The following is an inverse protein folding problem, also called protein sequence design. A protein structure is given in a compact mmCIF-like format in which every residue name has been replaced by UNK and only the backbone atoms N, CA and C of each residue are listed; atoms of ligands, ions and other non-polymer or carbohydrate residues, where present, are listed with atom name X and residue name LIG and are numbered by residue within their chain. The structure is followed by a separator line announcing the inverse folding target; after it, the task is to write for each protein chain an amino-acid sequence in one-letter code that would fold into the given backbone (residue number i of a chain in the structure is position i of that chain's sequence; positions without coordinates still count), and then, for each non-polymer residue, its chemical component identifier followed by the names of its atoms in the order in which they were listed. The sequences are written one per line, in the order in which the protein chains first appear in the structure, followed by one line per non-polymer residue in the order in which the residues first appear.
data_IF_163866617700
#
_entry.id   IF_163866617700
#
_cell.length_a   1.000
_cell.length_b   1.000
_cell.length_c   1.000
_cell.angle_alpha   90.00
_cell.angle_beta   90.00
_cell.angle_gamma   90.00
#
_symmetry.space_group_name_H-M   'P 1'
#
loop_
_entity.id
_entity.type
_entity.pdbx_description
1 polymer ?
#
# COMPACT_ATOMS: atom_id res chain seq x y z
N UNK A 1 -9.28 10.54 5.55
CA UNK A 1 -10.49 10.27 4.44
C UNK A 1 -11.75 11.67 4.90
N UNK A 2 -11.79 12.22 5.44
CA UNK A 2 -12.34 13.58 5.24
C UNK A 2 -11.98 14.73 4.55
N UNK A 3 -12.65 15.60 4.18
CA UNK A 3 -11.84 16.79 3.13
C UNK A 3 -11.41 17.26 4.38
N UNK A 4 -11.46 17.61 4.96
CA UNK A 4 -10.17 18.30 6.18
C UNK A 4 -8.72 17.47 5.96
N UNK A 5 -8.87 16.60 5.86
CA UNK A 5 -7.72 15.96 5.28
C UNK A 5 -6.98 16.30 4.21
N UNK A 6 -8.39 16.27 3.32
CA UNK A 6 -7.72 16.21 1.64
C UNK A 6 -7.22 18.06 1.31
N UNK A 7 -7.75 18.85 2.31
CA UNK A 7 -7.27 20.03 2.45
C UNK A 7 -5.93 20.47 3.16
N UNK A 8 -5.74 19.72 4.19
CA UNK A 8 -4.39 19.25 4.75
C UNK A 8 -3.38 19.10 3.57
N UNK A 9 -3.32 17.82 2.71
CA UNK A 9 -2.80 17.68 1.55
C UNK A 9 -2.48 18.22 0.71
N UNK A 10 -3.31 19.03 -0.02
CA UNK A 10 -3.27 19.85 -1.24
C UNK A 10 -2.49 21.01 -0.43
N UNK A 11 -2.59 21.62 0.58
CA UNK A 11 -1.31 22.34 0.92
C UNK A 11 0.06 22.12 1.49
N UNK A 12 0.05 20.74 1.99
CA UNK A 12 1.43 20.08 1.76
C UNK A 12 2.07 19.60 0.99
N UNK A 13 0.99 19.27 -0.64
CA UNK A 13 1.83 19.34 -2.09
C UNK A 13 2.13 20.73 -2.86
N UNK A 14 1.90 21.56 -2.12
CA UNK A 14 2.02 23.00 -2.80
C UNK A 14 2.92 23.08 -3.38
N UNK A 15 3.56 23.53 -4.26
CA UNK A 15 5.09 23.67 -5.21
C UNK A 15 5.17 22.39 -5.62
N UNK A 16 4.22 21.13 -5.84
CA UNK A 16 5.24 20.23 -5.78
C UNK A 16 4.26 19.41 -7.58
N UNK A 17 4.98 19.34 -8.60
CA UNK A 17 4.31 18.40 -9.45
C UNK A 17 4.03 16.58 -9.31
N UNK A 18 2.65 16.24 -8.46
CA UNK A 18 2.46 15.05 -7.59
C UNK A 18 1.16 14.41 -8.42
N UNK A 19 1.52 13.09 -8.50
CA UNK A 19 0.03 12.58 -8.62
C UNK A 19 -0.04 12.14 -7.21
N UNK A 20 -1.33 11.59 -7.17
CA UNK A 20 -2.09 11.21 -5.54
C UNK A 20 -2.70 9.83 -5.67
N UNK A 21 -2.04 8.54 -5.60
CA UNK A 21 -3.17 7.02 -6.06
C UNK A 21 -3.75 6.67 -4.37
N UNK A 22 -5.08 7.28 -4.96
CA UNK A 22 -5.99 6.63 -3.51
C UNK A 22 -6.21 5.50 -3.57
N UNK A 23 -5.72 4.46 -2.00
CA UNK A 23 -5.95 3.32 -1.80
C UNK A 23 -6.96 2.71 -0.98
N UNK A 24 -7.80 2.25 -1.12
CA UNK A 24 -9.21 1.70 -0.11
C UNK A 24 -8.65 1.28 0.94
N UNK A 25 -9.25 1.14 2.25
CA UNK A 25 -8.47 0.26 3.18
C UNK A 25 -8.96 -1.03 2.79
N UNK A 26 -8.18 -2.33 2.86
CA UNK A 26 -8.32 -3.73 2.83
C UNK A 26 -8.73 -4.11 4.55
N UNK A 27 -9.62 -4.54 4.28
CA UNK A 27 -9.59 -5.26 6.26
C UNK A 27 -8.70 -6.18 5.99
N UNK A 28 -7.81 -6.37 7.12
CA UNK A 28 -6.93 -7.89 7.21
C UNK A 28 -6.87 -8.10 8.91
N UNK A 29 -7.18 -9.71 8.95
CA UNK A 29 -6.62 -10.03 10.73
C UNK A 29 -6.33 -9.26 11.58
N UNK A 30 -6.55 -9.10 12.92
CA UNK A 30 -6.11 -7.68 13.39
C UNK A 30 -5.87 -6.23 12.91
N UNK A 31 -6.54 -5.72 12.02
CA UNK A 31 -7.01 -4.28 12.02
C UNK A 31 -8.18 -3.82 12.80
N UNK A 32 -7.92 -2.32 12.98
CA UNK A 32 -9.25 -1.66 14.09
C UNK A 32 -9.76 -0.91 12.90
N UNK A 33 -9.21 -0.67 11.66
CA UNK A 33 -9.28 0.18 10.89
C UNK A 33 -10.42 -0.13 9.68
N UNK A 34 -11.40 0.81 9.64
CA UNK A 34 -12.58 -0.02 8.90
C UNK A 34 -12.59 0.40 7.46
N UNK A 35 -12.86 0.31 6.25
CA UNK A 35 -12.67 0.83 4.84
C UNK A 35 -13.87 2.22 5.11
N UNK A 36 -13.15 2.82 4.10
CA UNK A 36 -14.20 4.35 3.69
C UNK A 36 -15.18 3.91 3.28
N UNK A 37 -15.72 5.29 3.90
CA UNK A 37 -17.43 4.90 2.94
C UNK A 37 -16.94 5.56 1.66
N UNK A 38 -17.56 5.29 0.31
CA UNK A 38 -17.81 5.05 -1.20
C UNK A 38 -17.98 6.34 -1.25
N UNK A 39 -18.63 7.05 -0.77
CA UNK A 39 -18.87 8.41 -0.94
C UNK A 39 -18.02 9.71 -0.35
N UNK A 40 -17.58 9.35 0.57
CA UNK A 40 -16.49 10.15 1.20
C UNK A 40 -15.21 9.86 0.49
N UNK A 41 -14.92 8.85 0.25
CA UNK A 41 -13.62 8.52 -1.14
C UNK A 41 -14.03 9.17 -2.02
N UNK A 42 -15.00 9.66 -3.08
CA UNK A 42 -15.72 10.05 -4.01
C UNK A 42 -15.58 11.58 -3.42
N UNK A 43 -15.33 12.21 -2.25
CA UNK A 43 -15.52 13.54 -2.25
C UNK A 43 -13.75 13.78 -1.57
N UNK A 44 -13.22 13.46 -1.44
CA UNK A 44 -11.92 13.33 -1.08
C UNK A 44 -10.78 13.32 -2.36
N UNK A 45 -11.68 12.45 -3.54
CA UNK A 45 -11.21 12.62 -4.61
C UNK A 45 -11.10 13.71 -5.42
N UNK A 46 -12.26 13.49 -5.54
CA UNK A 46 -13.04 15.09 -6.33
C UNK A 46 -12.38 16.46 -5.68
N UNK A 47 -11.62 16.70 -4.11
CA UNK A 47 -11.45 17.70 -3.76
C UNK A 47 -9.72 17.30 -4.36
N UNK A 48 -9.35 16.81 -4.94
CA UNK A 48 -7.97 16.97 -4.77
C UNK A 48 -7.91 16.97 -6.63
N UNK A 49 -9.09 16.56 -7.20
CA UNK A 49 -9.16 16.41 -8.79
C UNK A 49 -9.61 17.99 -9.55
N UNK A 50 -10.27 18.82 -8.22
CA UNK A 50 -10.21 19.72 -8.52
C UNK A 50 -9.86 21.26 -8.40
N UNK A 51 -8.08 20.72 -7.94
CA UNK A 51 -7.28 21.42 -8.07
C UNK A 51 -6.24 20.75 -8.54
N UNK A 52 -6.10 20.36 -9.93
CA UNK A 52 -5.27 20.17 -10.52
C UNK A 52 -4.71 18.83 -9.90
N UNK A 53 -4.76 18.06 -9.01
CA UNK A 53 -4.08 16.80 -8.61
C UNK A 53 -4.89 15.83 -8.89
N UNK A 54 -4.11 15.21 -9.76
CA UNK A 54 -4.32 14.20 -10.69
C UNK A 54 -5.03 12.84 -9.15
N UNK A 55 -5.73 12.33 -9.01
CA UNK A 55 -6.35 11.30 -7.94
C UNK A 55 -6.84 10.26 -8.07
N UNK A 56 -6.31 9.15 -8.58
CA UNK A 56 -6.97 7.77 -9.40
C UNK A 56 -7.36 7.15 -7.84
N UNK A 57 -8.27 5.92 -7.76
CA UNK A 57 -8.27 4.98 -6.73
C UNK A 57 -8.16 3.98 -7.53
N UNK A 58 -7.26 2.88 -6.67
CA UNK A 58 -6.81 1.42 -6.89
C UNK A 58 -7.25 0.84 -5.76
N UNK A 59 -8.39 0.31 -6.52
CA UNK A 59 -9.24 -1.16 -5.87
C UNK A 59 -7.45 -2.11 -6.34
N UNK A 60 -7.55 -3.04 -4.88
CA UNK A 60 -6.85 -4.24 -5.21
C UNK A 60 -7.23 -5.23 -5.76
N UNK A 61 -6.97 -5.74 -6.62
CA UNK A 61 -7.62 -7.18 -7.60
C UNK A 61 -7.06 -8.23 -6.55
N UNK A 62 -7.56 -9.18 -6.35
CA UNK A 62 -7.14 -10.29 -5.33
C UNK A 62 -7.87 -9.58 -3.89
N UNK A 63 -8.66 -9.39 -3.70
CA UNK A 63 -9.15 -9.05 -2.18
C UNK A 63 -9.83 -10.12 -2.00
N UNK A 64 -10.53 -10.83 -2.89
CA UNK A 64 -11.01 -12.37 -2.67
C UNK A 64 -10.30 -13.75 -2.42
N UNK A 65 -9.12 -13.42 -2.51
CA UNK A 65 -7.92 -14.08 -3.03
C UNK A 65 -6.96 -14.19 -1.71
N UNK A 66 -7.08 -13.53 -0.71
CA UNK A 66 -6.15 -12.63 0.14
C UNK A 66 -4.86 -12.01 -0.71
N UNK A 67 -4.85 -11.65 -2.10
CA UNK A 67 -3.62 -11.32 -2.38
C UNK A 67 -3.54 -9.63 -2.52
N UNK A 68 -4.36 -8.40 -1.94
CA UNK A 68 -4.44 -7.52 -1.71
C UNK A 68 -2.74 -7.02 -1.27
N UNK A 69 -2.29 -5.65 -1.52
CA UNK A 69 -0.98 -4.92 -1.03
C UNK A 69 -1.11 -4.90 0.33
N UNK A 70 -0.22 -5.71 0.62
CA UNK A 70 0.04 -5.85 2.28
C UNK A 70 -0.08 -7.52 2.89
N UNK A 71 -0.97 -8.16 1.96
CA UNK A 71 -1.32 -9.26 2.52
C UNK A 71 -0.64 -10.70 1.64
N UNK A 72 0.56 -10.24 0.52
CA UNK A 72 0.99 -11.45 0.15
C UNK A 72 2.68 -11.32 1.19
N UNK A 73 2.60 -11.60 2.56
CA UNK A 73 3.20 -12.03 3.78
C UNK A 73 2.76 -13.43 3.84
N UNK A 74 2.87 -14.76 2.74
CA UNK A 74 2.81 -16.18 3.17
C UNK A 74 4.20 -15.96 4.16
N UNK A 75 3.86 -16.04 5.48
CA UNK A 75 4.58 -16.37 6.75
C UNK A 75 4.69 -17.57 7.03
N UNK A 76 5.93 -18.87 6.43
CA UNK A 76 6.06 -20.09 6.71
C UNK A 76 5.79 -20.42 8.60
N UNK A 77 5.38 -21.46 8.67
CA UNK A 77 4.67 -21.37 10.35
C UNK A 77 6.41 -21.32 11.40
N UNK A 78 7.30 -21.72 10.73
CA UNK A 78 8.67 -22.30 11.38
C UNK A 78 9.45 -20.39 11.39
N UNK A 79 8.64 -19.34 10.36
CA UNK A 79 9.48 -17.91 10.35
C UNK A 79 8.53 -17.02 11.47
N UNK A 80 7.35 -17.21 12.15
CA UNK A 80 6.29 -16.47 12.58
C UNK A 80 6.98 -16.06 14.15
N UNK A 81 7.85 -16.86 14.50
CA UNK A 81 8.46 -16.46 15.71
C UNK A 81 9.91 -15.72 15.13
N UNK A 82 10.26 -15.33 14.13
CA UNK A 82 11.37 -15.02 13.62
C UNK A 82 11.19 -13.00 13.50
N UNK A 83 12.59 -12.96 13.58
CA UNK A 83 12.86 -11.15 13.23
C UNK A 83 11.68 -10.70 12.07
N UNK A 84 11.58 -9.85 11.65
CA UNK A 84 11.39 -10.16 10.38
C UNK A 84 12.37 -9.41 9.07
N UNK A 85 13.34 -8.61 10.18
CA UNK A 85 14.34 -8.78 8.71
C UNK A 85 15.45 -10.07 8.72
N UNK A 86 15.18 -11.12 9.92
CA UNK A 86 15.94 -12.02 9.76
C UNK A 86 15.14 -13.30 8.42
N UNK A 87 14.09 -12.98 8.86
CA UNK A 87 13.14 -13.79 7.38
C UNK A 87 13.32 -13.26 6.31
N UNK A 88 13.25 -11.75 5.95
CA UNK A 88 13.78 -10.96 4.88
C UNK A 88 15.04 -11.38 4.22
N UNK A 89 15.86 -11.52 5.25
CA UNK A 89 17.71 -11.38 4.98
C UNK A 89 17.73 -13.21 4.40
N UNK A 90 17.24 -14.32 5.35
CA UNK A 90 17.46 -15.22 4.67
C UNK A 90 16.89 -15.81 3.43
N UNK A 91 15.36 -15.35 3.45
CA UNK A 91 14.77 -15.32 1.76
C UNK A 91 15.39 -14.63 0.48
N UNK A 92 16.00 -13.68 1.21
CA UNK A 92 17.04 -13.10 0.08
C UNK A 92 18.04 -13.86 -0.19
N UNK A 93 18.50 -14.54 0.27
CA UNK A 93 19.88 -15.45 0.18
C UNK A 93 19.58 -16.45 -0.22
N UNK A 94 18.55 -17.33 0.08
CA UNK A 94 18.02 -18.52 -1.24
C UNK A 94 17.14 -17.95 -2.34
N UNK A 95 16.82 -16.53 -2.55
CA UNK A 95 16.77 -16.69 -4.11
C UNK A 95 18.08 -15.95 -4.96
N UNK A 96 18.58 -15.84 -4.10
CA UNK A 96 20.33 -15.05 -4.63
C UNK A 96 20.84 -16.79 -5.31
N UNK A 97 20.85 -17.70 -3.98
CA UNK A 97 21.53 -18.42 -4.53
C UNK A 97 20.84 -19.97 -5.34
N UNK A 98 19.26 -19.68 -5.20
CA UNK A 98 18.70 -20.45 -6.55
C UNK A 98 18.35 -19.54 -7.67
N UNK A 99 19.35 -18.67 -7.93
CA UNK A 99 19.26 -17.71 -9.72
C UNK A 99 18.38 -17.18 -9.62
N UNK A 100 17.09 -16.75 -9.07
CA UNK A 100 16.09 -16.06 -9.22
C UNK A 100 16.09 -14.63 -8.66
N UNK A 101 17.38 -14.02 -8.50
CA UNK A 101 17.40 -12.83 -8.39
C UNK A 101 18.92 -12.46 -8.93
N UNK A 102 18.84 -12.00 -10.29
CA UNK A 102 20.12 -11.45 -10.69
C UNK A 102 21.05 -11.04 -9.35
N UNK A 103 22.34 -11.38 -9.32
CA UNK A 103 23.67 -10.92 -9.07
C UNK A 103 24.33 -9.94 -9.57
N UNK A 104 24.08 -8.30 -8.46
CA UNK A 104 24.33 -7.20 -9.76
C UNK A 104 26.22 -7.36 -9.01
N UNK A 105 26.66 -7.75 -9.74
CA UNK A 105 28.58 -7.51 -9.35
C UNK A 105 28.27 -6.01 -9.40
N UNK A 106 29.07 -5.26 -8.81
CA UNK A 106 29.51 -4.13 -8.80
C UNK A 106 30.20 -3.16 -9.93
#
# INVERSE_FOLDING_TARGET
DSVTHAKKLVRFLHGLKAKVNLIPMNPHPGSTMIATDPERMREFQKYLTDRSIPAPVRYSRGQDVSGACGQLASKRKDELSLQPRTVALARRREKLESGKIPKFDD
#
